data_IF_614597177794
#
_entry.id   IF_614597177794
#
_cell.length_a   1.000
_cell.length_b   1.000
_cell.length_c   1.000
_cell.angle_alpha   90.00
_cell.angle_beta   90.00
_cell.angle_gamma   90.00
#
_symmetry.space_group_name_H-M   'P 1'
#
loop_
_entity.id
_entity.type
_entity.pdbx_description
1 polymer ?
#
# COMPACT_ATOMS: atom_id res chain seq x y z
N UNK A 1 -42.65 55.74 -48.18
CA UNK A 1 -41.65 55.73 -46.79
C UNK A 1 -42.00 54.17 -46.14
N UNK A 2 -41.05 53.23 -46.85
CA UNK A 2 -40.65 51.57 -46.52
C UNK A 2 -40.18 51.60 -45.36
N UNK A 3 -40.60 51.31 -44.45
CA UNK A 3 -40.30 50.71 -43.53
C UNK A 3 -39.55 49.60 -43.84
N UNK A 4 -38.05 49.31 -43.08
CA UNK A 4 -37.83 47.83 -43.92
C UNK A 4 -37.29 47.27 -42.17
N UNK A 5 -37.83 46.23 -41.95
CA UNK A 5 -37.44 45.56 -40.76
C UNK A 5 -36.41 44.74 -40.72
N UNK A 6 -35.61 44.49 -39.61
CA UNK A 6 -34.43 43.86 -40.04
C UNK A 6 -34.40 42.76 -38.58
N UNK A 7 -34.63 41.84 -38.99
CA UNK A 7 -35.21 40.40 -38.48
C UNK A 7 -33.12 39.87 -37.68
N UNK A 8 -33.19 40.15 -36.54
CA UNK A 8 -32.48 39.65 -36.32
C UNK A 8 -32.13 38.02 -35.95
N UNK A 9 -31.53 37.40 -36.67
CA UNK A 9 -31.75 35.79 -36.25
C UNK A 9 -30.87 35.50 -35.26
N UNK A 10 -30.84 35.39 -34.36
CA UNK A 10 -29.89 34.71 -33.02
C UNK A 10 -29.72 33.15 -33.37
N UNK A 11 -28.57 32.97 -34.26
CA UNK A 11 -28.05 31.55 -33.92
C UNK A 11 -27.60 31.30 -31.99
N UNK A 12 -28.56 30.87 -31.62
CA UNK A 12 -28.42 29.78 -30.43
C UNK A 12 -27.17 28.88 -31.00
N UNK A 13 -26.01 28.89 -31.23
CA UNK A 13 -24.99 27.83 -30.96
C UNK A 13 -25.02 26.97 -29.75
N UNK A 14 -26.07 25.89 -29.67
CA UNK A 14 -26.07 24.71 -28.57
C UNK A 14 -24.38 24.09 -28.67
N UNK A 15 -22.89 24.83 -27.85
CA UNK A 15 -22.01 23.86 -27.37
C UNK A 15 -22.87 22.55 -26.60
N UNK A 16 -23.03 21.34 -27.27
CA UNK A 16 -22.24 20.62 -26.63
C UNK A 16 -21.48 20.55 -26.32
N UNK A 17 -21.17 20.27 -24.80
CA UNK A 17 -20.30 20.43 -23.50
C UNK A 17 -20.33 18.81 -24.27
N UNK A 18 -20.04 18.09 -24.83
CA UNK A 18 -19.51 16.40 -25.02
C UNK A 18 -18.46 16.42 -23.70
N UNK A 19 -19.00 15.93 -22.87
CA UNK A 19 -18.57 15.63 -21.96
C UNK A 19 -17.71 14.21 -22.19
N UNK A 20 -16.72 14.94 -22.21
CA UNK A 20 -15.59 13.78 -22.83
C UNK A 20 -15.34 13.43 -21.86
N UNK A 21 -15.97 11.49 -21.85
CA UNK A 21 -15.45 10.39 -20.84
C UNK A 21 -14.34 10.11 -20.88
N UNK A 22 -14.22 11.12 -19.76
CA UNK A 22 -12.62 10.85 -19.45
C UNK A 22 -12.58 9.45 -18.16
N UNK A 23 -11.31 8.84 -17.90
CA UNK A 23 -11.70 7.36 -17.54
C UNK A 23 -11.26 7.84 -15.91
N UNK A 24 -11.83 9.10 -15.65
CA UNK A 24 -11.56 9.95 -14.26
C UNK A 24 -12.10 9.26 -13.30
N UNK A 25 -12.44 7.72 -13.49
CA UNK A 25 -13.08 7.30 -11.92
C UNK A 25 -12.51 5.64 -12.82
N UNK A 26 -11.21 5.20 -11.45
CA UNK A 26 -11.27 3.89 -11.48
C UNK A 26 -13.03 3.06 -11.61
N UNK A 27 -12.91 2.02 -11.80
CA UNK A 27 -13.53 0.97 -12.04
C UNK A 27 -13.58 -0.56 -12.55
N UNK A 28 -14.18 -1.61 -11.29
CA UNK A 28 -14.09 -2.38 -11.54
C UNK A 28 -14.38 -3.55 -12.98
N UNK A 29 -13.48 -3.89 -13.57
CA UNK A 29 -14.19 -4.63 -14.94
C UNK A 29 -15.30 -5.49 -14.83
N UNK A 30 -15.39 -6.41 -13.47
CA UNK A 30 -17.07 -6.90 -13.41
C UNK A 30 -17.77 -6.26 -11.88
N UNK A 31 -18.86 -6.46 -12.29
CA UNK A 31 -19.36 -5.57 -11.09
C UNK A 31 -19.66 -6.72 -9.99
N UNK A 32 -19.33 -7.50 -9.81
CA UNK A 32 -19.07 -8.92 -9.00
C UNK A 32 -17.79 -8.92 -8.64
N UNK A 33 -16.21 -8.26 -8.76
CA UNK A 33 -15.61 -8.28 -8.21
C UNK A 33 -15.36 -7.18 -7.11
N UNK A 34 -14.52 -7.67 -6.13
CA UNK A 34 -14.07 -6.69 -4.95
C UNK A 34 -12.71 -6.22 -5.18
N UNK A 35 -12.01 -5.09 -4.25
CA UNK A 35 -11.01 -4.73 -4.49
C UNK A 35 -9.92 -5.02 -3.18
N UNK A 36 -8.91 -4.64 -3.39
CA UNK A 36 -7.83 -4.60 -2.42
C UNK A 36 -6.94 -2.76 -2.64
N UNK A 37 -6.55 -2.22 -2.23
CA UNK A 37 -5.66 -1.34 -2.47
C UNK A 37 -4.48 -1.14 -1.55
N UNK A 38 -3.84 -1.29 -2.41
CA UNK A 38 -1.87 -1.20 -2.63
C UNK A 38 -1.61 0.35 -2.00
N UNK A 39 -1.46 0.94 -0.90
CA UNK A 39 -0.70 2.34 -0.38
C UNK A 39 0.78 1.91 -0.76
N UNK A 40 1.66 2.68 -1.31
CA UNK A 40 3.74 2.19 -1.26
C UNK A 40 3.90 3.13 -0.26
N UNK A 41 4.95 3.20 0.13
CA UNK A 41 5.89 3.44 1.29
C UNK A 41 5.77 5.10 1.18
N UNK A 42 4.89 5.88 2.37
CA UNK A 42 4.86 7.43 2.21
C UNK A 42 5.41 8.36 2.82
N UNK A 43 6.72 7.70 2.92
CA UNK A 43 7.35 8.82 3.74
C UNK A 43 7.92 9.82 2.85
N UNK A 44 8.03 9.62 2.04
CA UNK A 44 8.25 10.73 0.69
C UNK A 44 7.22 11.96 0.60
N UNK A 45 5.89 11.44 1.16
CA UNK A 45 5.07 12.65 1.19
C UNK A 45 4.84 13.51 2.95
N UNK A 46 5.64 12.20 3.89
CA UNK A 46 5.53 12.67 5.44
C UNK A 46 6.28 13.74 5.71
N UNK A 47 7.78 13.49 5.09
CA UNK A 47 8.84 14.22 5.23
C UNK A 47 8.87 15.87 5.03
N UNK A 48 8.17 15.72 3.84
CA UNK A 48 8.13 17.46 3.36
C UNK A 48 6.51 18.26 3.57
N UNK A 49 6.52 18.81 4.62
CA UNK A 49 5.23 19.70 4.53
C UNK A 49 4.41 20.06 3.45
N UNK A 50 5.13 20.55 2.18
CA UNK A 50 4.53 20.54 1.10
C UNK A 50 3.41 19.37 -0.05
N UNK A 51 4.39 18.30 0.74
CA UNK A 51 3.98 17.08 0.25
C UNK A 51 2.88 16.35 0.99
N UNK A 52 2.58 16.64 2.14
CA UNK A 52 1.82 15.80 3.28
C UNK A 52 0.56 15.95 2.39
N UNK A 53 -0.02 17.19 1.75
CA UNK A 53 -1.53 16.69 1.23
C UNK A 53 -2.00 16.01 0.27
N UNK A 54 -0.66 15.43 -0.67
CA UNK A 54 -0.77 14.88 -1.69
C UNK A 54 -0.92 13.40 -0.89
N UNK A 55 -0.57 12.70 0.10
CA UNK A 55 -0.80 11.44 1.10
C UNK A 55 -2.42 11.42 1.19
N UNK A 56 -3.10 13.00 1.92
CA UNK A 56 -4.59 13.21 2.04
C UNK A 56 -4.96 12.70 1.53
N UNK A 57 -4.83 13.48 0.00
CA UNK A 57 -5.56 13.23 -1.38
C UNK A 57 -6.14 11.50 -1.40
N UNK A 58 -4.60 10.87 -1.60
CA UNK A 58 -4.92 9.90 -1.48
C UNK A 58 -5.96 8.91 -1.06
N UNK A 59 -5.54 9.07 0.39
CA UNK A 59 -6.22 8.77 1.59
C UNK A 59 -7.82 8.90 1.01
N UNK A 60 -8.03 9.85 0.93
CA UNK A 60 -9.74 10.46 0.90
C UNK A 60 -10.09 10.13 -0.68
N UNK A 61 -9.24 9.74 -1.73
CA UNK A 61 -9.69 9.05 -3.00
C UNK A 61 -10.19 8.01 -2.52
N UNK A 62 -9.18 7.16 -1.59
CA UNK A 62 -9.67 5.68 -1.52
C UNK A 62 -11.07 5.75 -0.65
N UNK A 63 -11.22 6.42 0.13
CA UNK A 63 -12.36 7.04 1.00
C UNK A 63 -13.53 7.07 0.51
N UNK A 64 -13.27 7.47 -0.62
CA UNK A 64 -14.46 8.31 -1.82
C UNK A 64 -14.73 6.99 -2.53
N UNK A 65 -13.87 5.95 -3.09
CA UNK A 65 -14.36 5.24 -3.61
C UNK A 65 -14.61 4.14 -3.48
N UNK A 66 -14.84 3.36 -2.28
CA UNK A 66 -15.04 2.08 -0.80
C UNK A 66 -16.42 1.70 -1.87
N UNK A 67 -17.37 1.89 -1.95
CA UNK A 67 -18.76 1.62 -2.71
C UNK A 67 -18.18 1.22 -3.82
N UNK A 68 -17.85 2.25 -4.72
CA UNK A 68 -17.22 2.22 -6.40
C UNK A 68 -16.65 1.24 -6.79
N UNK A 69 -15.29 0.78 -5.90
CA UNK A 69 -14.52 -0.37 -6.33
C UNK A 69 -14.87 -1.57 -5.26
N UNK A 70 -16.10 -1.38 -4.50
CA UNK A 70 -16.08 -2.33 -3.31
C UNK A 70 -14.95 -2.69 -2.48
N UNK A 71 -14.10 -1.73 -2.03
CA UNK A 71 -12.61 -2.10 -1.40
C UNK A 71 -12.88 -2.83 -0.73
N UNK A 72 -12.13 -3.61 0.15
CA UNK A 72 -12.33 -4.68 1.31
C UNK A 72 -11.91 -4.10 2.51
N UNK A 73 -10.28 -3.84 1.58
CA UNK A 73 -8.70 -2.83 2.62
C UNK A 73 -8.33 -2.41 1.63
N UNK A 74 -7.41 -1.63 2.61
CA UNK A 74 -6.43 -0.99 1.74
C UNK A 74 -5.07 -1.70 2.71
N UNK A 75 -4.02 -1.63 2.21
CA UNK A 75 -2.75 -2.68 2.78
C UNK A 75 -1.44 -1.45 2.23
N UNK A 76 -0.99 -0.73 3.18
CA UNK A 76 0.41 0.22 3.25
C UNK A 76 1.54 -0.90 3.76
N UNK A 77 2.25 -0.31 2.79
CA UNK A 77 3.71 -1.13 2.88
C UNK A 77 4.64 -1.06 4.25
N UNK A 78 4.41 0.28 4.44
CA UNK A 78 5.49 0.26 5.56
C UNK A 78 6.21 2.15 4.92
N UNK A 79 7.11 2.07 5.95
CA UNK A 79 7.78 3.60 5.85
C UNK A 79 7.04 4.43 5.87
N UNK A 80 6.64 4.69 7.45
CA UNK A 80 5.43 5.99 7.55
C UNK A 80 5.73 7.42 7.85
N UNK A 81 7.43 7.33 7.65
CA UNK A 81 8.20 8.84 8.43
C UNK A 81 9.44 8.23 7.90
N UNK A 82 10.04 10.03 7.41
CA UNK A 82 11.56 8.85 7.24
C UNK A 82 12.59 8.60 8.04
N UNK A 83 12.19 9.07 9.35
CA UNK A 83 12.70 8.87 10.85
C UNK A 83 11.64 9.12 11.92
N UNK A 84 12.01 8.10 12.59
CA UNK A 84 10.70 7.39 13.64
C UNK A 84 11.14 8.92 14.78
N UNK A 85 12.28 8.97 15.52
CA UNK A 85 12.81 9.83 16.03
C UNK A 85 13.33 10.61 16.82
N UNK A 86 13.50 11.78 15.90
CA UNK A 86 14.25 12.95 15.83
C UNK A 86 13.73 13.96 15.87
N UNK A 87 14.02 14.75 17.05
CA UNK A 87 13.19 16.27 17.88
C UNK A 87 13.49 17.53 16.76
N UNK A 88 14.52 17.00 15.37
CA UNK A 88 15.17 18.41 14.51
C UNK A 88 14.77 17.81 13.57
N UNK A 89 14.41 18.32 12.04
CA UNK A 89 14.74 17.76 11.21
C UNK A 89 16.16 17.53 10.82
N UNK A 90 16.74 16.51 9.42
CA UNK A 90 17.89 15.90 9.85
C UNK A 90 18.67 16.49 8.06
N UNK A 91 19.06 17.61 8.08
CA UNK A 91 19.58 17.99 7.02
C UNK A 91 20.18 17.10 5.87
N UNK A 92 20.48 16.11 6.39
CA UNK A 92 21.33 14.95 5.66
C UNK A 92 20.22 14.19 4.86
N UNK A 93 19.13 13.71 5.58
CA UNK A 93 17.90 13.07 5.68
C UNK A 93 16.90 14.08 4.55
N UNK A 94 17.36 15.49 4.01
CA UNK A 94 16.07 15.89 3.67
C UNK A 94 15.21 16.30 3.49
N UNK A 95 14.92 16.69 4.96
CA UNK A 95 13.52 16.79 5.50
C UNK A 95 12.98 17.87 5.94
N UNK A 96 12.07 18.38 5.95
CA UNK A 96 11.56 19.68 6.14
C UNK A 96 11.02 19.61 7.91
N UNK A 97 10.62 18.38 8.57
CA UNK A 97 9.64 18.16 9.00
C UNK A 97 10.34 17.24 9.80
N UNK A 98 9.96 17.41 11.75
CA UNK A 98 9.95 16.69 13.13
C UNK A 98 9.91 15.53 12.53
N UNK A 99 10.24 14.33 13.36
CA UNK A 99 9.42 12.73 13.51
C UNK A 99 7.95 13.31 13.77
N UNK A 100 8.05 14.01 14.86
CA UNK A 100 6.26 13.78 15.40
C UNK A 100 5.77 14.65 14.38
N UNK A 101 5.99 15.87 13.68
CA UNK A 101 5.14 16.47 12.51
C UNK A 101 4.87 14.91 11.50
N UNK A 102 5.76 14.13 11.07
CA UNK A 102 5.75 13.17 9.82
C UNK A 102 4.36 12.39 10.66
N UNK A 103 4.71 11.59 12.06
CA UNK A 103 3.66 10.83 12.48
C UNK A 103 2.20 11.71 12.35
N UNK A 104 1.91 12.71 12.52
CA UNK A 104 0.81 13.19 12.54
C UNK A 104 0.08 13.63 11.29
N UNK A 105 1.15 13.53 10.42
CA UNK A 105 0.74 13.81 8.52
C UNK A 105 0.16 12.28 8.72
N UNK A 106 1.00 11.00 8.67
CA UNK A 106 0.88 10.10 8.53
C UNK A 106 -0.47 9.78 9.05
N UNK A 107 -0.64 9.50 10.67
CA UNK A 107 -1.85 9.34 11.02
C UNK A 107 -3.28 10.29 10.86
N UNK A 108 -2.61 11.57 10.20
CA UNK A 108 -3.97 12.32 9.67
C UNK A 108 -4.41 11.81 8.32
N UNK A 109 -3.60 11.43 7.34
CA UNK A 109 -3.72 11.01 6.29
C UNK A 109 -4.77 9.94 6.31
N UNK A 110 -4.43 8.63 7.46
CA UNK A 110 -5.23 7.48 7.84
C UNK A 110 -6.59 7.80 8.47
N UNK A 111 -6.66 8.94 9.32
CA UNK A 111 -8.11 9.65 9.66
C UNK A 111 -9.00 9.28 8.61
N UNK A 112 -8.75 9.54 7.28
CA UNK A 112 -10.28 9.42 6.62
C UNK A 112 -10.59 8.39 6.44
N UNK A 113 -9.75 7.04 6.33
CA UNK A 113 -10.35 5.71 6.33
C UNK A 113 -10.96 5.34 8.02
N UNK A 114 -10.60 5.80 8.51
CA UNK A 114 -10.92 5.57 9.98
C UNK A 114 -12.77 5.59 10.61
N UNK A 115 -12.96 4.07 11.03
CA UNK A 115 -14.57 3.97 10.59
C UNK A 115 -15.53 4.21 9.36
N UNK A 116 -14.54 3.67 8.68
CA UNK A 116 -14.99 3.63 7.09
C UNK A 116 -14.47 2.24 6.42
N UNK A 117 -13.75 2.50 6.81
CA UNK A 117 -12.83 0.96 5.98
C UNK A 117 -11.67 0.45 6.67
N UNK A 118 -11.46 -0.75 6.80
CA UNK A 118 -10.34 -1.24 7.45
C UNK A 118 -9.09 -1.59 6.63
N UNK A 119 -8.42 -1.06 7.66
CA UNK A 119 -6.67 -0.89 6.40
C UNK A 119 -5.93 -1.42 7.40
N UNK A 120 -4.49 -1.89 6.65
CA UNK A 120 -3.27 -2.78 7.54
C UNK A 120 -2.36 -2.18 6.76
N UNK A 121 -1.32 -1.62 8.23
CA UNK A 121 -0.15 -1.28 7.83
C UNK A 121 0.98 -1.85 8.51
N UNK A 122 1.91 -2.47 7.16
CA UNK A 122 3.63 -2.65 8.54
C UNK A 122 3.58 -1.50 8.34
N UNK A 123 4.88 -2.18 9.59
CA UNK A 123 6.09 -0.86 9.87
C UNK A 123 6.99 -1.05 8.39
N UNK A 124 7.67 0.05 8.47
CA UNK A 124 8.90 0.07 7.64
C UNK A 124 10.47 -0.05 8.42
N UNK A 125 11.36 -0.15 7.89
CA UNK A 125 12.67 0.15 8.87
C UNK A 125 12.86 1.78 9.20
N UNK A 126 12.46 2.60 8.50
CA UNK A 126 12.56 4.08 8.65
C UNK A 126 11.43 4.33 9.99
N UNK A 127 10.84 3.33 10.62
CA UNK A 127 9.88 3.23 11.38
C UNK A 127 10.06 2.82 12.75
N UNK A 128 11.50 2.73 12.54
CA UNK A 128 12.46 1.94 14.10
C UNK A 128 13.15 2.82 14.17
N UNK A 129 14.29 2.75 15.50
CA UNK A 129 14.86 3.10 16.04
C UNK A 129 15.29 4.57 16.18
N UNK A 130 16.19 5.88 15.94
CA UNK A 130 16.12 6.65 15.75
C UNK A 130 16.06 7.47 14.64
N UNK A 131 16.62 6.68 13.34
CA UNK A 131 16.54 7.37 12.47
C UNK A 131 15.85 6.17 11.26
N UNK A 132 16.52 5.32 11.26
CA UNK A 132 16.09 3.76 10.84
C UNK A 132 17.09 2.28 11.13
N UNK A 133 16.07 1.87 12.02
CA UNK A 133 16.28 0.52 12.45
C UNK A 133 17.30 0.15 13.14
N UNK A 134 17.75 0.95 13.99
CA UNK A 134 19.08 0.91 15.18
C UNK A 134 18.85 0.26 16.31
N UNK A 135 17.06 0.20 16.77
CA UNK A 135 16.62 -0.70 17.40
C UNK A 135 15.69 -0.54 17.30
N UNK A 136 14.30 -1.89 17.94
CA UNK A 136 13.45 -1.80 17.43
C UNK A 136 12.22 -1.06 18.56
N UNK A 137 13.03 -0.08 18.81
CA UNK A 137 11.86 1.14 19.31
C UNK A 137 10.91 1.70 18.20
N UNK A 138 9.84 1.66 18.17
CA UNK A 138 8.62 2.59 17.66
C UNK A 138 7.91 3.56 17.96
N UNK A 139 7.80 4.86 17.30
CA UNK A 139 6.17 5.44 17.66
C UNK A 139 5.06 4.99 16.64
N UNK A 140 4.83 4.23 16.28
CA UNK A 140 4.17 3.13 15.65
C UNK A 140 2.34 3.16 16.19
N UNK A 141 3.22 2.02 17.56
CA UNK A 141 1.86 1.93 18.41
C UNK A 141 1.05 3.52 19.10
N UNK A 142 1.76 4.72 19.38
CA UNK A 142 1.02 5.68 19.50
C UNK A 142 0.13 6.62 18.51
N UNK A 143 0.39 6.24 17.02
CA UNK A 143 -0.39 7.07 16.15
C UNK A 143 -1.18 5.51 15.67
N UNK A 144 -1.21 4.36 15.74
CA UNK A 144 -1.88 3.27 15.10
C UNK A 144 -2.10 2.57 16.17
N UNK A 145 -2.81 2.78 17.43
CA UNK A 145 -3.32 1.77 18.42
C UNK A 145 -4.45 1.31 18.15
N UNK A 146 -4.67 -0.14 18.50
CA UNK A 146 -5.64 -1.51 18.45
C UNK A 146 -7.12 -0.35 18.16
N UNK A 147 -7.12 0.57 19.15
CA UNK A 147 -8.61 0.91 19.56
C UNK A 147 -9.03 1.96 18.81
N UNK A 148 -8.02 2.55 17.39
CA UNK A 148 -8.53 3.42 16.92
C UNK A 148 -9.24 3.74 15.67
N UNK A 149 -9.51 2.41 14.62
CA UNK A 149 -10.31 2.17 13.57
C UNK A 149 -11.42 0.99 13.82
N UNK A 150 -12.78 1.59 14.43
CA UNK A 150 -13.73 0.38 14.95
C UNK A 150 -14.18 -0.62 13.78
N UNK A 151 -13.72 -0.29 12.66
CA UNK A 151 -13.59 -1.68 11.54
C UNK A 151 -12.38 -2.15 11.62
N UNK A 152 -11.89 -2.71 12.30
CA UNK A 152 -10.69 -3.40 12.89
C UNK A 152 -11.55 -4.63 13.46
N UNK A 153 -11.91 -4.08 14.58
CA UNK A 153 -12.61 -5.19 16.07
C UNK A 153 -13.41 -6.00 15.63
N UNK A 154 -13.87 -6.24 14.35
CA UNK A 154 -14.31 -8.18 13.88
C UNK A 154 -13.11 -8.32 12.99
N UNK A 155 -12.29 -7.87 12.81
CA UNK A 155 -11.46 -8.38 11.62
C UNK A 155 -9.63 -8.82 12.56
N UNK A 156 -9.19 -7.95 13.62
CA UNK A 156 -8.42 -8.19 14.21
C UNK A 156 -8.15 -9.70 14.79
N UNK A 157 -7.88 -11.14 14.33
CA UNK A 157 -7.96 -12.32 14.93
C UNK A 157 -7.01 -13.14 15.51
N UNK A 158 -5.57 -12.29 15.80
CA UNK A 158 -4.41 -12.37 16.41
C UNK A 158 -3.44 -11.09 16.12
N UNK A 159 -2.78 -11.13 17.33
CA UNK A 159 -1.60 -10.16 17.39
C UNK A 159 -0.26 -10.87 17.96
N UNK A 160 1.02 -10.69 17.58
CA UNK A 160 1.87 -11.26 18.23
C UNK A 160 2.74 -9.55 19.04
N UNK A 161 3.28 -9.69 20.03
CA UNK A 161 3.80 -8.97 20.78
C UNK A 161 4.77 -8.31 20.14
N UNK A 162 5.14 -7.03 20.10
CA UNK A 162 6.29 -6.16 19.65
C UNK A 162 7.77 -6.62 20.62
N UNK A 163 8.48 -6.14 20.21
CA UNK A 163 9.96 -6.40 20.58
C UNK A 163 9.80 -5.80 22.10
N UNK A 164 9.44 -5.12 22.77
CA UNK A 164 9.26 -5.27 23.98
C UNK A 164 7.63 -5.30 25.20
N UNK A 165 6.97 -6.52 24.20
CA UNK A 165 6.09 -7.61 25.24
C UNK A 165 4.96 -6.70 24.58
N UNK A 166 4.45 -5.68 24.00
CA UNK A 166 3.29 -5.11 23.95
C UNK A 166 2.48 -5.86 22.89
N UNK A 167 1.38 -5.87 22.71
CA UNK A 167 0.54 -6.06 21.72
C UNK A 167 -0.07 -5.02 21.09
N UNK A 168 0.68 -5.05 20.06
CA UNK A 168 1.10 -3.72 18.87
C UNK A 168 -0.16 -4.40 17.29
N UNK A 169 -0.33 -3.27 16.44
CA UNK A 169 -0.49 -4.24 15.53
C UNK A 169 1.06 -3.90 14.29
N UNK A 170 2.20 -3.99 15.13
CA UNK A 170 3.27 -4.24 14.21
C UNK A 170 3.08 -5.72 13.87
N UNK A 171 2.83 -6.67 14.44
CA UNK A 171 2.61 -8.18 13.92
C UNK A 171 0.98 -8.27 14.19
N UNK A 172 0.00 -8.28 13.11
CA UNK A 172 -1.24 -8.67 13.76
C UNK A 172 -1.88 -9.41 12.13
N UNK A 173 -2.82 -9.85 12.31
CA UNK A 173 -3.52 -10.76 11.45
C UNK A 173 -4.93 -10.63 11.61
N UNK A 174 -5.68 -10.33 10.28
CA UNK A 174 -7.01 -9.97 9.84
C UNK A 174 -7.51 -10.64 9.16
N UNK A 175 -8.87 -10.85 9.42
CA UNK A 175 -9.59 -12.36 8.76
C UNK A 175 -11.11 -11.42 7.95
N UNK A 176 -11.11 -11.37 6.68
CA UNK A 176 -11.71 -10.90 5.75
C UNK A 176 -13.04 -11.84 5.03
N UNK A 177 -14.21 -12.07 5.35
CA UNK A 177 -14.63 -12.70 4.47
C UNK A 177 -15.51 -11.74 3.12
N UNK A 178 -15.50 -12.99 1.97
CA UNK A 178 -15.88 -12.55 1.15
C UNK A 178 -17.23 -13.53 0.20
N UNK A 179 -17.74 -13.21 -0.47
CA UNK A 179 -18.59 -14.05 -1.21
C UNK A 179 -18.16 -15.09 -2.17
N UNK A 180 -17.26 -14.45 -3.15
CA UNK A 180 -16.57 -15.35 -4.49
C UNK A 180 -15.18 -16.22 -3.77
N UNK A 181 -14.40 -15.39 -3.03
CA UNK A 181 -12.84 -15.92 -2.81
C UNK A 181 -13.04 -16.59 -1.63
N UNK A 182 -14.61 -16.43 -0.67
CA UNK A 182 -14.54 -17.25 0.94
C UNK A 182 -13.70 -16.45 1.63
N UNK A 183 -12.27 -16.78 2.95
CA UNK A 183 -11.91 -16.18 3.31
C UNK A 183 -10.96 -15.90 3.10
N UNK A 184 -10.65 -14.29 3.18
CA UNK A 184 -9.06 -13.82 3.35
C UNK A 184 -8.02 -13.64 4.25
N UNK A 185 -6.91 -14.19 5.07
CA UNK A 185 -6.44 -13.42 6.50
C UNK A 185 -5.03 -12.70 5.78
N UNK A 186 -4.93 -11.54 6.24
CA UNK A 186 -4.05 -10.56 5.81
C UNK A 186 -3.41 -11.08 7.16
N UNK A 187 -1.86 -10.99 6.73
CA UNK A 187 -0.78 -11.08 7.87
C UNK A 187 0.30 -9.85 7.66
N UNK A 188 0.12 -8.97 8.42
CA UNK A 188 0.91 -7.99 8.11
C UNK A 188 2.21 -8.96 9.86
N UNK A 189 3.36 -8.19 9.08
CA UNK A 189 4.90 -8.16 10.02
C UNK A 189 5.31 -7.08 10.06
N UNK A 190 6.27 -6.61 11.53
CA UNK A 190 7.09 -5.61 11.53
C UNK A 190 8.52 -5.96 10.39
N UNK A 191 8.63 -4.81 10.34
CA UNK A 191 10.06 -4.91 9.52
C UNK A 191 11.39 -6.00 10.10
N UNK A 192 11.54 -6.88 8.90
CA UNK A 192 13.06 -7.63 9.59
C UNK A 192 12.37 -8.50 10.46
N UNK A 193 11.36 -9.03 10.32
CA UNK A 193 10.69 -9.57 11.90
C UNK A 193 11.33 -10.60 12.26
N UNK A 194 11.70 -11.15 13.74
CA UNK A 194 11.72 -11.50 14.71
C UNK A 194 11.71 -12.83 14.66
N UNK A 195 12.33 -14.25 15.19
CA UNK A 195 12.01 -15.12 15.04
C UNK A 195 11.04 -15.53 15.74
N UNK A 196 10.61 -14.68 16.47
CA UNK A 196 9.07 -14.83 17.46
C UNK A 196 7.83 -14.52 16.70
N UNK A 197 8.12 -13.41 15.96
CA UNK A 197 6.94 -12.84 14.69
C UNK A 197 7.00 -13.81 13.74
N UNK A 198 7.55 -14.69 13.28
CA UNK A 198 7.99 -15.37 12.27
C UNK A 198 7.18 -17.02 12.53
N UNK A 199 7.46 -17.51 13.60
CA UNK A 199 6.95 -18.46 14.19
C UNK A 199 5.55 -18.41 15.01
N UNK A 200 4.93 -17.31 15.23
CA UNK A 200 3.71 -16.95 15.46
C UNK A 200 2.60 -17.22 14.28
N UNK A 201 3.34 -16.29 13.29
CA UNK A 201 2.26 -15.96 12.04
C UNK A 201 2.60 -17.24 11.45
N UNK A 202 3.85 -18.43 11.28
CA UNK A 202 3.79 -19.87 10.92
C UNK A 202 2.58 -20.79 11.81
N UNK A 203 2.78 -20.68 12.92
CA UNK A 203 1.21 -21.44 13.95
C UNK A 203 0.26 -20.50 13.44
N UNK A 204 -0.42 -19.38 13.50
CA UNK A 204 -1.48 -19.04 13.41
C UNK A 204 -1.87 -19.86 11.67
N UNK A 205 -1.16 -19.11 10.66
CA UNK A 205 -1.69 -19.82 8.95
C UNK A 205 -1.96 -21.29 9.11
N UNK A 206 -0.91 -21.98 9.92
CA UNK A 206 -1.31 -23.44 9.64
C UNK A 206 -2.41 -23.66 10.85
N UNK A 207 -3.26 -23.32 11.45
CA UNK A 207 -4.41 -23.45 12.55
C UNK A 207 -5.51 -24.32 11.24
N UNK A 208 -6.28 -25.29 11.98
CA UNK A 208 -6.91 -26.56 11.15
C UNK A 208 -8.24 -25.15 10.58
N UNK A 209 -8.33 -24.02 10.87
CA UNK A 209 -10.28 -23.19 10.77
C UNK A 209 -9.03 -22.41 9.35
N UNK A 210 -7.58 -22.02 8.74
CA UNK A 210 -7.22 -21.37 8.39
C UNK A 210 -6.72 -22.09 6.78
N UNK A 211 -6.93 -23.55 6.77
CA UNK A 211 -6.45 -24.88 6.13
C UNK A 211 -6.75 -24.31 4.54
N UNK A 212 -8.22 -24.32 3.94
CA UNK A 212 -8.56 -23.55 3.25
C UNK A 212 -8.44 -22.18 2.54
N UNK A 213 -7.56 -21.34 3.71
CA UNK A 213 -8.09 -19.53 3.77
C UNK A 213 -6.84 -19.28 2.77
N UNK A 214 -6.36 -18.42 2.09
CA UNK A 214 -5.72 -17.81 1.31
C UNK A 214 -5.71 -16.69 2.04
N UNK A 215 -3.87 -16.70 2.26
CA UNK A 215 -3.51 -16.03 3.30
C UNK A 215 -2.22 -14.86 2.15
N UNK A 216 -2.52 -13.45 2.59
CA UNK A 216 -2.24 -12.51 1.95
C UNK A 216 -1.07 -12.11 3.31
N UNK A 217 0.10 -12.32 3.19
CA UNK A 217 1.25 -11.81 3.80
C UNK A 217 1.31 -10.13 3.41
N UNK A 218 1.97 -9.11 4.15
CA UNK A 218 1.76 -7.87 3.84
C UNK A 218 3.00 -7.86 4.92
N UNK A 219 4.51 -7.41 4.28
CA UNK A 219 5.63 -7.22 5.24
C UNK A 219 6.48 -5.90 4.00
N UNK A 220 7.04 -5.19 5.10
CA UNK A 220 7.72 -4.02 4.19
C UNK A 220 8.49 -4.43 3.47
N UNK A 221 9.98 -5.13 3.48
CA UNK A 221 10.74 -6.07 2.58
C UNK A 221 10.75 -7.20 2.35
N UNK A 222 10.33 -7.90 0.83
CA UNK A 222 10.68 -9.12 0.67
C UNK A 222 11.27 -9.49 -0.98
N UNK A 223 10.85 -8.52 -1.92
CA UNK A 223 11.82 -9.08 -2.79
C UNK A 223 12.13 -7.51 -3.72
N UNK A 224 13.13 -7.29 -4.80
CA UNK A 224 13.71 -6.58 -5.09
C UNK A 224 12.79 -6.38 -6.44
N UNK A 225 13.28 -5.19 -7.50
CA UNK A 225 12.41 -5.09 -8.53
C UNK A 225 12.76 -6.42 -9.64
N UNK A 226 13.97 -7.07 -9.70
CA UNK A 226 14.26 -7.82 -10.20
C UNK A 226 14.10 -9.20 -10.03
N UNK A 227 13.08 -9.34 -8.72
CA UNK A 227 12.58 -10.42 -8.10
C UNK A 227 14.08 -10.87 -7.09
N UNK A 228 14.56 -10.61 -7.02
CA UNK A 228 15.72 -11.17 -6.02
C UNK A 228 15.16 -10.81 -4.34
N UNK A 229 15.81 -12.06 -3.65
CA UNK A 229 15.64 -11.97 -2.51
C UNK A 229 16.76 -11.65 -1.42
N UNK A 230 17.07 -10.74 -0.77
CA UNK A 230 18.48 -10.34 0.11
C UNK A 230 18.51 -11.27 0.73
N UNK A 231 19.72 -11.74 1.13
CA UNK A 231 19.91 -12.52 2.47
C UNK A 231 20.66 -11.73 3.89
N UNK A 232 20.11 -10.63 3.82
CA UNK A 232 21.20 -9.41 4.69
C UNK A 232 20.84 -8.56 4.38
N UNK A 233 20.29 -7.07 4.88
CA UNK A 233 20.78 -5.45 4.65
C UNK A 233 21.32 -5.09 6.08
N UNK A 234 21.68 -3.81 5.81
CA UNK A 234 22.83 -3.23 6.35
C UNK A 234 21.98 -2.48 7.38
N UNK A 235 21.31 -2.90 8.50
CA UNK A 235 20.56 -2.58 9.38
C UNK A 235 21.43 -3.04 11.19
N UNK A 236 21.39 -2.39 12.28
CA UNK A 236 22.03 -2.88 13.09
C UNK A 236 21.24 -3.61 13.89
N UNK A 237 20.17 -4.44 13.82
CA UNK A 237 18.97 -4.83 13.95
C UNK A 237 20.01 -6.77 14.23
N UNK A 238 20.02 -7.00 15.32
CA UNK A 238 20.72 -8.37 15.52
C UNK A 238 19.16 -9.89 15.20
N UNK A 239 18.47 -9.38 15.34
CA UNK A 239 17.25 -9.93 15.55
C UNK A 239 16.68 -10.12 14.36
N UNK A 240 17.07 -10.10 12.93
CA UNK A 240 16.71 -9.64 11.78
C UNK A 240 16.47 -11.13 10.77
N UNK A 241 14.59 -11.29 10.47
CA UNK A 241 14.68 -12.30 8.92
C UNK A 241 14.41 -10.82 8.18
N UNK A 242 15.55 -11.10 6.90
CA UNK A 242 15.42 -10.30 5.95
C UNK A 242 14.74 -11.35 5.03
N UNK A 243 14.29 -10.80 3.70
CA UNK A 243 13.38 -11.16 2.34
C UNK A 243 14.19 -12.66 2.46
N UNK A 244 14.89 -13.43 2.16
CA UNK A 244 15.64 -14.86 2.03
C UNK A 244 14.91 -15.54 3.27
N UNK A 245 15.39 -15.51 4.43
CA UNK A 245 14.86 -15.70 5.59
C UNK A 245 13.23 -15.85 6.33
N UNK A 246 12.46 -15.15 5.58
CA UNK A 246 10.95 -15.04 5.66
C UNK A 246 10.71 -15.72 4.45
N UNK A 247 11.10 -15.83 3.30
CA UNK A 247 10.92 -16.84 2.35
C UNK A 247 11.26 -18.12 2.81
N UNK A 248 12.34 -18.93 3.86
CA UNK A 248 12.47 -20.04 4.01
C UNK A 248 11.99 -20.53 5.00
N UNK A 249 11.60 -19.50 6.22
CA UNK A 249 11.27 -20.11 7.77
C UNK A 249 9.57 -19.45 7.33
N UNK A 250 8.63 -18.71 6.37
CA UNK A 250 7.42 -18.52 6.52
C UNK A 250 6.69 -19.21 5.61
N UNK A 251 7.16 -17.97 4.41
CA UNK A 251 6.21 -18.42 2.78
C UNK A 251 6.92 -19.91 2.26
N UNK A 252 7.90 -20.32 2.57
CA UNK A 252 7.78 -21.76 1.58
C UNK A 252 7.43 -22.75 2.32
N UNK A 253 7.53 -23.00 3.89
CA UNK A 253 6.87 -23.85 4.77
C UNK A 253 4.96 -23.65 4.67
N UNK A 254 4.89 -22.61 4.52
CA UNK A 254 3.26 -22.43 4.68
C UNK A 254 2.13 -22.94 3.63
N UNK A 255 1.33 -24.04 3.11
CA UNK A 255 0.84 -24.22 2.18
C UNK A 255 -0.24 -23.22 1.77
N UNK A 256 -0.93 -22.17 2.29
CA UNK A 256 -1.74 -21.37 2.22
C UNK A 256 -1.26 -20.11 2.17
N UNK A 257 0.00 -19.44 2.34
CA UNK A 257 -0.23 -18.37 2.29
C UNK A 257 0.07 -17.78 -0.06
N UNK A 258 -0.14 -17.42 -0.43
CA UNK A 258 -0.54 -17.43 -1.97
C UNK A 258 -0.44 -15.84 -2.11
N UNK A 259 -0.40 -14.97 -1.37
CA UNK A 259 0.47 -13.41 -1.92
C UNK A 259 1.14 -12.29 -1.01
N UNK A 260 2.78 -12.10 -1.31
CA UNK A 260 2.92 -11.58 -0.13
C UNK A 260 3.47 -10.11 -1.15
N UNK A 261 2.86 -9.06 -0.05
CA UNK A 261 3.00 -7.34 -0.69
C UNK A 261 4.28 -6.81 0.04
N UNK A 262 4.97 -6.20 -0.61
CA UNK A 262 6.14 -5.49 0.08
C UNK A 262 5.97 -4.09 -0.74
N UNK A 263 6.89 -3.36 -0.20
CA UNK A 263 7.74 -2.28 -0.83
C UNK A 263 8.96 -1.89 -0.42
N UNK A 264 9.37 -0.96 -0.23
CA UNK A 264 10.78 -0.90 0.84
C UNK A 264 12.24 -0.35 -0.47
N UNK A 265 12.28 -1.31 -1.15
CA UNK A 265 13.14 -1.12 -2.43
C UNK A 265 12.81 0.19 -3.60
N UNK A 266 13.90 1.35 -3.47
CA UNK A 266 13.99 2.64 -3.75
C UNK A 266 15.38 3.25 -4.11
N UNK A 267 16.09 3.33 -5.11
CA UNK A 267 17.02 3.78 -5.12
C UNK A 267 17.17 5.18 -5.49
N UNK A 268 17.64 6.44 -5.39
CA UNK A 268 17.96 7.66 -5.43
C UNK A 268 18.33 8.25 -7.22
N UNK A 269 18.46 7.39 -7.61
CA UNK A 269 19.12 7.68 -9.08
C UNK A 269 18.25 6.62 -10.36
N UNK A 270 17.24 5.99 -9.15
CA UNK A 270 16.75 5.11 -10.28
C UNK A 270 15.10 5.87 -11.14
N UNK A 271 14.95 5.54 -12.39
CA UNK A 271 13.87 5.26 -12.57
C UNK A 271 12.53 4.54 -12.17
N UNK A 272 11.11 4.91 -12.15
CA UNK A 272 9.70 4.31 -11.57
C UNK A 272 9.96 2.69 -11.73
N UNK A 273 10.34 2.07 -12.69
CA UNK A 273 10.41 0.64 -13.20
C UNK A 273 11.30 -0.12 -11.68
N UNK A 274 11.96 0.44 -11.22
CA UNK A 274 12.92 -0.01 -10.22
C UNK A 274 12.44 -0.33 -8.80
N UNK A 275 11.31 0.72 -8.81
CA UNK A 275 10.27 0.83 -7.56
C UNK A 275 9.29 -0.14 -7.51
N UNK A 276 9.14 -1.33 -8.75
CA UNK A 276 8.18 -2.29 -8.65
C UNK A 276 8.60 -3.28 -9.20
N UNK A 277 8.21 -4.24 -8.52
CA UNK A 277 8.75 -6.25 -8.63
C UNK A 277 7.65 -6.94 -8.65
N UNK A 278 7.86 -8.20 -10.03
CA UNK A 278 6.58 -9.00 -9.46
C UNK A 278 7.29 -10.06 -10.02
N UNK A 279 7.10 -11.57 -9.02
CA UNK A 279 7.48 -12.64 -9.18
C UNK A 279 6.51 -13.95 -8.62
N UNK A 280 6.82 -15.28 -9.15
CA UNK A 280 6.07 -16.13 -8.64
C UNK A 280 6.69 -17.68 -8.71
N UNK A 281 6.79 -18.11 -6.86
CA UNK A 281 7.89 -19.29 -7.11
C UNK A 281 6.46 -20.31 -6.40
N UNK A 282 7.23 -21.64 -6.32
CA UNK A 282 6.13 -22.59 -5.62
C UNK A 282 6.20 -22.92 -4.07
N UNK A 283 5.59 -22.69 -3.26
CA UNK A 283 6.03 -23.29 -1.94
C UNK A 283 5.94 -25.05 -2.13
N UNK A 284 6.21 -25.34 -0.90
CA UNK A 284 6.51 -26.71 -0.19
C UNK A 284 5.65 -27.59 -1.00
N UNK A 285 3.91 -27.15 -0.85
CA UNK A 285 3.24 -27.89 -1.45
C UNK A 285 2.92 -27.91 -2.55
N UNK A 286 4.01 -27.09 -3.87
CA UNK A 286 3.66 -27.03 -4.93
C UNK A 286 2.80 -26.06 -4.75
N UNK A 287 2.23 -25.20 -4.92
CA UNK A 287 1.37 -23.80 -4.78
C UNK A 287 1.75 -23.05 -4.93
N UNK A 288 1.48 -22.20 -6.18
CA UNK A 288 2.12 -20.83 -6.26
C UNK A 288 2.02 -19.93 -5.49
N UNK A 289 2.70 -18.90 -5.53
CA UNK A 289 2.97 -18.05 -4.23
C UNK A 289 3.60 -16.45 -5.46
N UNK A 290 2.30 -15.51 -5.59
CA UNK A 290 2.76 -14.59 -5.81
C UNK A 290 3.47 -13.02 -5.12
N UNK A 291 4.25 -12.59 -5.79
CA UNK A 291 5.73 -11.89 -4.69
C UNK A 291 5.28 -10.70 -5.63
N UNK A 292 5.08 -9.64 -4.87
CA UNK A 292 4.86 -8.27 -5.59
C UNK A 292 5.25 -7.01 -4.47
N UNK A 293 6.55 -6.01 -5.16
CA UNK A 293 6.70 -5.05 -5.01
C UNK A 293 6.47 -3.66 -5.39
N UNK A 294 5.76 -3.10 -4.29
CA UNK A 294 5.47 -1.79 -4.97
C UNK A 294 5.92 -0.62 -3.99
N UNK A 295 6.37 0.16 -4.26
CA UNK A 295 7.42 1.65 -3.64
C UNK A 295 6.74 2.62 -4.46
N UNK A 296 6.72 3.09 -5.53
CA UNK A 296 6.43 4.29 -6.44
C UNK A 296 7.09 5.45 -5.83
N UNK A 297 8.10 5.32 -4.93
CA UNK A 297 9.28 6.63 -4.56
C UNK A 297 10.22 6.58 -5.59
N UNK A 298 10.44 7.58 -6.64
CA UNK A 298 11.56 7.84 -7.76
C UNK A 298 12.85 8.63 -7.50
N UNK A 299 13.94 8.75 -7.88
CA UNK A 299 14.77 9.75 -8.27
C UNK A 299 14.67 11.10 -8.79
N UNK A 300 13.63 11.44 -9.31
CA UNK A 300 13.59 12.64 -10.09
C UNK A 300 12.46 13.62 -9.02
N UNK A 301 13.42 13.91 -7.77
CA UNK A 301 12.84 14.60 -6.97
C UNK A 301 11.61 14.26 -6.07
N UNK A 302 11.04 13.06 -5.93
CA UNK A 302 10.24 12.40 -5.12
C UNK A 302 10.76 12.37 -4.01
N UNK A 303 12.23 12.00 -3.92
CA UNK A 303 13.02 11.71 -3.02
C UNK A 303 13.81 12.59 -2.01
N UNK A 304 13.80 13.82 -2.83
CA UNK A 304 14.38 14.78 -2.57
C UNK A 304 13.54 15.88 -2.44
N UNK A 305 13.48 16.88 -2.24
CA UNK A 305 13.01 18.40 -2.06
C UNK A 305 11.88 19.11 -2.61
N UNK A 306 12.41 18.88 -4.34
CA UNK A 306 12.07 18.64 -5.03
C UNK A 306 10.80 17.98 -5.73
N UNK A 307 10.60 16.75 -5.37
CA UNK A 307 9.50 16.08 -5.62
C UNK A 307 8.65 15.88 -4.77
N UNK A 308 7.12 15.69 -5.12
CA UNK A 308 6.28 15.31 -4.52
C UNK A 308 5.69 14.19 -3.86
N UNK A 309 6.39 13.24 -3.61
CA UNK A 309 6.14 11.99 -2.97
C UNK A 309 6.02 10.78 -3.60
N UNK A 310 6.05 10.33 -4.85
CA UNK A 310 5.41 9.81 -5.66
C UNK A 310 4.13 10.11 -6.42
N UNK A 311 3.74 11.12 -7.03
CA UNK A 311 2.62 11.41 -7.23
C UNK A 311 1.45 10.54 -7.57
N UNK A 312 1.20 10.44 -6.13
CA UNK A 312 0.11 9.39 -5.90
C UNK A 312 -0.43 8.44 -6.11
N UNK A 313 0.45 7.75 -6.83
CA UNK A 313 0.46 6.26 -7.43
C UNK A 313 -0.09 5.27 -6.08
N UNK A 314 -0.93 4.48 -6.96
CA UNK A 314 -1.77 3.17 -5.70
C UNK A 314 -1.96 2.03 -6.44
N UNK A 315 -1.68 0.73 -6.01
CA UNK A 315 -2.12 -0.26 -6.72
C UNK A 315 -3.65 -0.19 -6.21
N UNK A 316 -4.00 -0.66 -7.31
CA UNK A 316 -6.11 -1.43 -7.53
C UNK A 316 -5.89 -2.78 -8.09
N UNK A 317 -5.74 -3.89 -7.07
CA UNK A 317 -5.87 -5.37 -6.76
C UNK A 317 -7.57 -5.63 -7.03
N UNK A 318 -8.02 -5.93 -8.37
CA UNK A 318 -9.47 -6.28 -8.19
C UNK A 318 -9.39 -7.93 -8.52
N UNK A 319 -10.17 -8.67 -7.28
CA UNK A 319 -10.45 -9.89 -7.23
C UNK A 319 -11.01 -10.30 -8.18
N UNK A 320 -11.56 -10.70 -9.21
CA UNK A 320 -12.89 -11.37 -10.00
C UNK A 320 -13.40 -12.39 -9.37
N UNK A 321 -14.64 -12.53 -10.02
CA UNK A 321 -15.53 -13.48 -9.60
C UNK A 321 -15.50 -14.99 -9.45
N UNK A 322 -14.44 -15.40 -10.55
CA UNK A 322 -14.09 -16.48 -10.73
C UNK A 322 -13.14 -17.41 -9.75
N UNK A 323 -12.37 -16.43 -8.41
CA UNK A 323 -12.26 -16.78 -7.19
C UNK A 323 -10.63 -17.36 -6.97
N UNK A 324 -10.02 -16.88 -8.56
CA UNK A 324 -8.98 -17.21 -8.50
C UNK A 324 -7.65 -15.83 -9.67
N UNK A 325 -8.58 -15.34 -10.28
CA UNK A 325 -7.91 -14.45 -10.85
C UNK A 325 -7.61 -13.06 -10.15
N UNK A 326 -7.02 -12.34 -10.43
CA UNK A 326 -6.35 -10.98 -9.66
C UNK A 326 -6.08 -10.55 -10.69
N UNK A 327 -6.57 -8.66 -11.27
CA UNK A 327 -6.20 -8.09 -11.97
C UNK A 327 -5.40 -7.03 -10.79
N UNK A 328 -3.91 -6.39 -11.79
CA UNK A 328 -3.62 -5.65 -11.10
C UNK A 328 -3.68 -4.29 -11.65
N UNK A 329 -3.85 -3.08 -11.13
CA UNK A 329 -3.74 -1.94 -12.44
C UNK A 329 -3.20 -0.77 -11.25
N UNK A 330 -2.33 0.11 -11.84
CA UNK A 330 -1.91 1.29 -10.85
C UNK A 330 -2.43 2.75 -11.80
N UNK A 331 -2.51 3.45 -10.55
CA UNK A 331 -3.50 4.62 -10.58
C UNK A 331 -3.02 6.15 -9.53
N UNK A 332 -3.33 6.70 -10.21
CA UNK A 332 -2.89 8.18 -9.40
C UNK A 332 -4.19 8.99 -9.46
N UNK A 333 -4.40 9.23 -7.89
CA UNK A 333 -5.73 10.07 -7.70
C UNK A 333 -5.76 11.56 -8.46
N UNK A 334 -3.89 11.80 -8.44
CA UNK A 334 -3.55 13.23 -8.47
C UNK A 334 -3.76 13.37 -9.87
N UNK A 335 -3.11 12.99 -10.71
CA UNK A 335 -3.35 13.34 -12.61
C UNK A 335 -4.89 13.27 -12.57
N UNK A 336 -5.71 12.28 -12.15
CA UNK A 336 -7.02 12.19 -12.64
C UNK A 336 -8.08 13.20 -12.24
N UNK A 337 -7.07 14.59 -11.40
CA UNK A 337 -7.73 15.33 -10.47
C UNK A 337 -8.10 16.57 -11.74
N UNK A 338 -7.23 16.50 -12.94
CA UNK A 338 -6.84 17.45 -13.67
C UNK A 338 -7.27 17.39 -15.04
N UNK A 339 -8.29 17.90 -15.83
CA UNK A 339 -8.19 17.64 -17.26
C UNK A 339 -7.09 17.64 -17.81
N UNK A 340 -6.23 18.16 -17.71
CA UNK A 340 -4.99 18.81 -18.40
C UNK A 340 -3.89 17.35 -18.37
N UNK A 341 -4.40 16.70 -17.09
CA UNK A 341 -3.12 15.62 -16.66
C UNK A 341 -4.22 14.01 -16.35
N UNK A 342 -5.43 14.08 -16.21
CA UNK A 342 -6.31 12.80 -16.92
C UNK A 342 -5.68 11.69 -17.43
N UNK A 343 -4.64 11.44 -18.59
CA UNK A 343 -4.30 11.12 -19.45
C UNK A 343 -3.39 10.23 -18.82
N UNK A 344 -2.92 10.97 -18.09
CA UNK A 344 -1.48 10.33 -16.91
C UNK A 344 -1.81 9.32 -15.85
N UNK A 345 -3.25 9.69 -15.52
CA UNK A 345 -3.46 8.74 -14.19
C UNK A 345 -3.42 7.34 -14.15
N UNK A 346 -3.31 6.58 -15.26
CA UNK A 346 -2.95 5.24 -15.22
C UNK A 346 -1.59 4.70 -15.99
N UNK A 347 -1.07 3.88 -14.84
CA UNK A 347 0.17 3.22 -15.91
C UNK A 347 -0.27 2.15 -16.89
N UNK A 348 0.47 2.37 -17.83
CA UNK A 348 0.06 0.86 -18.26
C UNK A 348 1.40 0.02 -19.10
N UNK A 349 1.94 0.12 -18.61
CA UNK A 349 3.19 -0.86 -18.62
C UNK A 349 3.03 -2.14 -18.26
N UNK A 350 3.43 -3.39 -19.00
CA UNK A 350 3.36 -4.87 -18.10
C UNK A 350 3.68 -4.69 -16.77
N UNK A 351 4.66 -4.34 -16.26
CA UNK A 351 4.85 -4.47 -14.93
C UNK A 351 3.72 -3.53 -14.28
N UNK A 352 2.87 -2.43 -13.93
CA UNK A 352 2.01 -2.03 -14.05
C UNK A 352 0.77 -2.26 -14.32
N UNK A 353 0.37 -2.88 -14.90
CA UNK A 353 -1.17 -3.43 -15.00
C UNK A 353 -0.64 -5.17 -16.45
N UNK A 354 -1.53 -6.17 -15.05
CA UNK A 354 -1.33 -7.42 -15.41
C UNK A 354 -1.99 -8.41 -14.31
N UNK A 355 -2.21 -9.35 -14.50
CA UNK A 355 -3.28 -10.17 -14.55
C UNK A 355 -1.78 -11.93 -13.21
N UNK A 356 -2.67 -12.10 -12.22
CA UNK A 356 -1.98 -13.65 -12.11
C UNK A 356 -3.17 -14.05 -10.84
N UNK A 357 -2.60 -15.46 -10.95
CA UNK A 357 -3.42 -16.44 -10.40
C UNK A 357 -2.93 -16.60 -9.22
N UNK A 358 -4.27 -16.34 -7.61
CA UNK A 358 -3.91 -16.51 -6.86
C UNK A 358 -4.87 -17.95 -6.11
N UNK A 359 -4.46 -18.97 -6.09
CA UNK A 359 -5.10 -20.74 -6.42
C UNK A 359 -4.96 -20.89 -4.98
#
# INVERSE_FOLDING_TARGET
MRKTIFLFALLAGTLSLQAQNYPLRARLSDPNSFSVIVIPDPQSYTKFAANQPLFELQTAWIAREIDSLRILTALCTGDLVEQNETAIPLAFRKTDQTSAEQWRAASRAFERLDNKLPYVVCTGNHDYGYTKSENRLSRFPDYFPMTRNECWRHKIVSVCNNAHGIPTLENAAYEFHTDTWGDLLVVSLEFAPRDEAIEWARKLVAEPRYANTRVILLTHSFIAWKGNRKKTEPYELTDANYQQAIWDKLVYPSSNIRLVICGHECHPTTDYFETVGFRTDKNAAGKSVAQMMFNAQTADGQWHGNGNGGDCWLRILEFLPDGRTVSVRTFSPMFALSPVTCDKAWRTADYDQFTFDME
#
